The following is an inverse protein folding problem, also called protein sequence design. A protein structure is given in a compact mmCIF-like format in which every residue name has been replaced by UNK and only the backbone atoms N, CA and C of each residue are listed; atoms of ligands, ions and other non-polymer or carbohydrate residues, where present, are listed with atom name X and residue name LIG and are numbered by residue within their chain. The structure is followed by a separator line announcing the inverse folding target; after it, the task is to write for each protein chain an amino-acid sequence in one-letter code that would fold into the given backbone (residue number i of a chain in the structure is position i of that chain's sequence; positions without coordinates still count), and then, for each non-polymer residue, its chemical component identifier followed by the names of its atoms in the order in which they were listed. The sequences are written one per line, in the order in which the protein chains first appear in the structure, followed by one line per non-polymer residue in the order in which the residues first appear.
data_IF_630577816221
#
_entry.id   IF_630577816221
#
_cell.length_a   1.000
_cell.length_b   1.000
_cell.length_c   1.000
_cell.angle_alpha   90.00
_cell.angle_beta   90.00
_cell.angle_gamma   90.00
#
_symmetry.space_group_name_H-M   'P 1'
#
loop_
_entity.id
_entity.type
_entity.pdbx_description
1 polymer ?
#
# COMPACT_ATOMS: atom_id res chain seq x y z
N UNK A 1 -1.13 14.87 14.21
CA UNK A 1 -1.92 13.80 13.36
C UNK A 1 -2.13 12.42 13.80
N UNK A 2 -3.04 11.70 14.18
CA UNK A 2 -2.97 10.08 14.28
C UNK A 2 -3.74 9.41 13.67
N UNK A 3 -3.15 8.41 13.07
CA UNK A 3 -4.16 7.31 12.66
C UNK A 3 -3.97 6.15 13.61
N UNK A 4 -4.73 5.18 13.52
CA UNK A 4 -5.27 4.49 14.36
C UNK A 4 -6.28 2.94 13.69
N UNK A 5 -5.69 1.40 13.37
CA UNK A 5 -6.45 0.52 13.14
C UNK A 5 -6.58 -0.34 13.87
N UNK A 6 -7.90 -1.22 14.30
CA UNK A 6 -7.99 -2.56 14.82
C UNK A 6 -8.45 -3.80 13.42
N UNK A 7 -7.68 -4.43 12.78
CA UNK A 7 -8.23 -5.57 12.31
C UNK A 7 -8.26 -6.78 13.13
N UNK A 8 -7.53 -6.96 13.61
CA UNK A 8 -7.57 -8.32 14.62
C UNK A 8 -8.79 -8.66 15.47
N UNK A 9 -10.17 -8.80 14.68
CA UNK A 9 -11.31 -8.35 15.28
C UNK A 9 -11.24 -10.07 15.78
N UNK A 10 -12.89 -10.19 16.47
CA UNK A 10 -13.23 -12.20 16.76
C UNK A 10 -13.38 -12.84 15.69
N UNK A 11 -14.02 -12.16 14.92
CA UNK A 11 -14.59 -12.22 13.41
C UNK A 11 -13.49 -12.20 12.05
N UNK A 12 -12.88 -13.00 11.76
CA UNK A 12 -12.11 -12.69 10.45
C UNK A 12 -13.22 -12.30 9.40
N UNK A 13 -14.47 -13.15 9.21
CA UNK A 13 -15.61 -12.86 8.20
C UNK A 13 -15.92 -11.49 7.84
N UNK A 14 -16.09 -10.76 9.47
CA UNK A 14 -16.43 -9.35 9.59
C UNK A 14 -15.40 -8.43 9.10
N UNK A 15 -14.14 -8.79 9.87
CA UNK A 15 -13.13 -8.09 8.96
C UNK A 15 -12.83 -8.04 7.79
N UNK A 16 -13.14 -9.01 7.18
CA UNK A 16 -13.13 -9.34 5.77
C UNK A 16 -13.74 -8.87 4.77
N UNK A 17 -15.19 -8.69 5.22
CA UNK A 17 -16.27 -7.92 4.52
C UNK A 17 -16.62 -6.15 5.20
N UNK A 18 -15.50 -6.03 6.46
CA UNK A 18 -15.35 -4.41 6.61
C UNK A 18 -14.29 -3.87 4.94
N UNK A 19 -13.41 -4.11 5.03
CA UNK A 19 -12.49 -4.01 3.62
C UNK A 19 -13.41 -3.92 2.39
N UNK A 20 -14.21 -4.67 2.25
CA UNK A 20 -15.20 -4.74 0.72
C UNK A 20 -16.01 -2.92 1.36
N UNK A 21 -15.82 -2.24 1.86
CA UNK A 21 -16.17 -0.79 2.16
C UNK A 21 -15.09 0.06 1.58
N UNK A 22 -14.07 -0.46 1.22
CA UNK A 22 -13.25 0.77 0.56
C UNK A 22 -13.11 0.97 -0.80
N UNK A 23 -14.00 -0.47 -1.73
CA UNK A 23 -14.59 0.25 -3.09
C UNK A 23 -16.31 0.36 -2.92
N UNK A 24 -16.65 0.82 -4.09
CA UNK A 24 -18.35 0.97 -4.18
C UNK A 24 -18.80 -0.06 -3.34
N UNK A 25 -19.18 0.07 -2.16
CA UNK A 25 -19.86 -1.22 -1.45
C UNK A 25 -21.49 -1.52 -2.23
N UNK A 26 -21.95 -0.71 -2.80
CA UNK A 26 -23.13 -0.92 -3.30
C UNK A 26 -22.97 -1.72 -4.96
N UNK A 27 -21.82 -1.62 -5.54
CA UNK A 27 -21.54 -1.73 -6.73
C UNK A 27 -20.91 -3.26 -6.86
N UNK A 28 -19.12 -3.02 -6.51
CA UNK A 28 -17.89 -3.55 -6.51
C UNK A 28 -18.22 -4.81 -5.03
N UNK A 29 -19.22 -4.64 -4.06
CA UNK A 29 -19.29 -4.97 -2.71
C UNK A 29 -19.96 -6.49 -3.26
N UNK A 30 -21.36 -6.24 -3.98
CA UNK A 30 -21.75 -7.70 -3.59
C UNK A 30 -21.42 -8.56 -4.82
N UNK A 31 -20.44 -8.05 -5.52
CA UNK A 31 -19.53 -9.37 -6.45
C UNK A 31 -18.33 -9.59 -5.57
N UNK A 32 -18.09 -9.29 -4.64
CA UNK A 32 -16.52 -9.60 -3.91
C UNK A 32 -15.37 -9.26 -3.58
N UNK A 33 -15.66 -7.57 -4.46
CA UNK A 33 -14.20 -7.07 -4.55
C UNK A 33 -13.82 -6.47 -3.34
N UNK A 34 -13.49 -7.47 -2.92
CA UNK A 34 -12.09 -6.74 -1.62
C UNK A 34 -11.33 -6.60 -2.11
N UNK A 35 -10.14 -6.57 -1.19
CA UNK A 35 -8.58 -6.23 -1.91
C UNK A 35 -7.88 -7.33 -2.58
N UNK A 36 -7.96 -8.42 -2.01
CA UNK A 36 -7.35 -9.27 -2.43
C UNK A 36 -7.43 -9.77 -4.01
N UNK A 37 -9.11 -10.01 -4.32
CA UNK A 37 -9.69 -10.01 -5.65
C UNK A 37 -9.26 -9.05 -6.58
N UNK A 38 -9.58 -7.53 -5.85
CA UNK A 38 -9.35 -6.46 -6.82
C UNK A 38 -7.88 -6.66 -7.14
N UNK A 39 -6.62 -6.09 -6.35
CA UNK A 39 -5.57 -6.82 -6.85
C UNK A 39 -5.10 -7.57 -7.42
N UNK A 40 -5.90 -9.01 -7.70
CA UNK A 40 -5.65 -9.87 -8.48
C UNK A 40 -5.97 -9.44 -9.97
N UNK A 41 -7.17 -8.39 -10.02
CA UNK A 41 -7.02 -8.42 -11.03
C UNK A 41 -6.55 -7.20 -11.94
N UNK A 42 -6.24 -6.69 -11.03
CA UNK A 42 -4.95 -5.37 -11.13
C UNK A 42 -3.33 -6.42 -11.93
N UNK A 43 -3.17 -7.27 -10.91
CA UNK A 43 -2.44 -8.04 -11.23
C UNK A 43 -2.26 -9.02 -12.72
N UNK A 44 -3.51 -9.91 -12.83
CA UNK A 44 -3.71 -10.15 -14.21
C UNK A 44 -3.52 -9.66 -15.80
N UNK A 45 -4.17 -8.44 -15.27
CA UNK A 45 -3.78 -7.20 -15.86
C UNK A 45 -2.51 -6.77 -16.49
N UNK A 46 -1.55 -6.44 -16.09
CA UNK A 46 0.12 -5.72 -15.69
C UNK A 46 0.48 -7.49 -16.37
N UNK A 47 0.03 -8.25 -15.76
CA UNK A 47 0.82 -10.02 -16.37
C UNK A 47 0.66 -9.39 -17.63
N UNK A 48 -0.91 -9.43 -18.38
CA UNK A 48 -0.80 -9.73 -19.70
C UNK A 48 -0.17 -8.48 -20.45
N UNK A 49 -0.51 -7.07 -20.17
CA UNK A 49 0.31 -6.23 -20.87
C UNK A 49 1.48 -5.53 -20.47
N UNK A 50 2.13 -5.79 -19.50
CA UNK A 50 3.74 -5.38 -18.79
C UNK A 50 4.90 -6.76 -18.47
N UNK A 51 3.93 -8.50 -19.00
CA UNK A 51 4.59 -9.43 -18.29
C UNK A 51 5.15 -9.80 -17.72
N UNK A 52 4.46 -9.38 -16.58
CA UNK A 52 4.70 -9.50 -14.84
C UNK A 52 4.72 -11.08 -14.29
N UNK A 53 5.64 -11.48 -13.63
CA UNK A 53 5.73 -13.24 -13.18
C UNK A 53 4.94 -13.23 -12.15
N UNK A 54 4.38 -13.95 -11.37
CA UNK A 54 4.67 -14.72 -10.08
C UNK A 54 5.92 -14.98 -9.45
N UNK A 55 7.26 -14.69 -10.24
CA UNK A 55 8.38 -15.11 -9.53
C UNK A 55 8.57 -13.38 -9.32
N UNK A 56 8.00 -12.28 -9.94
CA UNK A 56 8.52 -10.69 -9.82
C UNK A 56 7.80 -10.21 -8.76
N UNK A 57 6.41 -10.87 -8.70
CA UNK A 57 5.54 -10.29 -7.27
C UNK A 57 5.97 -11.45 -6.39
N UNK A 58 6.86 -12.40 -6.26
CA UNK A 58 7.39 -13.25 -4.83
C UNK A 58 8.85 -12.51 -4.80
N UNK A 59 9.24 -11.83 -5.59
CA UNK A 59 10.90 -10.98 -5.20
C UNK A 59 10.54 -9.43 -4.58
N UNK A 60 9.07 -9.23 -5.03
CA UNK A 60 8.79 -7.86 -4.11
C UNK A 60 8.42 -8.47 -2.57
N UNK A 61 7.85 -9.22 -2.24
CA UNK A 61 7.44 -9.70 -0.77
C UNK A 61 8.70 -9.91 -0.36
N UNK A 62 9.87 -11.14 -0.74
CA UNK A 62 11.48 -11.16 0.13
C UNK A 62 11.39 -10.22 0.20
N UNK A 63 12.08 -9.14 -0.78
CA UNK A 63 12.55 -7.83 -0.67
C UNK A 63 11.84 -6.59 0.53
N UNK A 64 10.42 -7.07 0.85
CA UNK A 64 9.88 -6.59 1.98
C UNK A 64 10.14 -7.26 3.14
N UNK A 65 10.22 -8.30 3.18
CA UNK A 65 10.60 -9.25 4.61
C UNK A 65 11.83 -8.95 5.02
N UNK A 66 12.78 -9.02 3.68
CA UNK A 66 14.29 -8.55 3.99
C UNK A 66 14.62 -7.65 4.62
N UNK A 67 13.62 -6.16 4.66
CA UNK A 67 13.24 -4.92 4.82
C UNK A 67 12.65 -4.85 6.30
N UNK A 68 12.06 -6.01 6.39
CA UNK A 68 11.26 -5.60 8.29
C UNK A 68 11.93 -6.36 8.99
N UNK A 69 13.40 -7.40 8.25
CA UNK A 69 14.15 -7.59 9.41
C UNK A 69 15.11 -6.11 9.97
N UNK A 70 14.97 -5.14 9.40
CA UNK A 70 16.23 -4.01 9.75
C UNK A 70 15.01 -3.29 11.08
N UNK A 71 13.84 -3.58 10.98
CA UNK A 71 12.59 -2.69 11.76
C UNK A 71 12.05 -3.59 12.78
N UNK A 72 12.44 -3.48 14.33
CA UNK A 72 12.46 -4.65 15.48
C UNK A 72 10.74 -3.81 15.46
N UNK A 73 9.74 -3.35 15.17
CA UNK A 73 8.41 -3.44 15.22
C UNK A 73 7.94 -3.91 14.52
N UNK A 74 8.26 -4.12 13.29
CA UNK A 74 7.69 -5.33 11.92
C UNK A 74 6.97 -6.68 12.39
N UNK A 75 5.88 -6.86 12.45
CA UNK A 75 4.87 -7.93 12.26
C UNK A 75 5.91 -9.04 12.17
N UNK A 76 6.76 -8.79 11.15
CA UNK A 76 7.42 -10.67 10.39
C UNK A 76 8.88 -9.76 10.79
N UNK A 77 9.27 -9.10 11.97
CA UNK A 77 10.61 -8.76 12.52
C UNK A 77 11.72 -10.30 12.84
N UNK A 78 12.64 -10.60 12.68
CA UNK A 78 13.29 -12.21 12.73
C UNK A 78 12.48 -13.27 12.11
N UNK A 79 12.20 -12.91 10.82
CA UNK A 79 11.24 -13.85 10.13
C UNK A 79 12.14 -13.77 8.23
N UNK A 80 12.52 -15.12 8.00
CA UNK A 80 12.69 -15.20 6.41
C UNK A 80 12.11 -15.47 5.86
N UNK A 81 11.54 -15.11 4.26
CA UNK A 81 11.13 -15.93 3.61
C UNK A 81 11.84 -15.47 1.85
N UNK A 82 12.38 -16.80 1.58
CA UNK A 82 12.50 -17.12 0.31
C UNK A 82 11.25 -16.53 -0.77
N UNK A 83 11.66 -16.30 -2.12
CA UNK A 83 10.85 -16.52 -3.27
C UNK A 83 10.49 -17.74 -3.67
N UNK A 84 11.26 -18.64 -3.26
CA UNK A 84 11.11 -20.16 -3.59
C UNK A 84 9.91 -20.26 -2.93
N UNK A 85 9.82 -20.67 -1.39
CA UNK A 85 8.88 -20.40 -0.23
C UNK A 85 7.65 -19.95 -0.62
N UNK A 86 7.65 -18.22 -1.07
CA UNK A 86 6.67 -17.53 -1.32
C UNK A 86 5.86 -18.17 -2.37
N UNK A 87 6.16 -18.48 -3.46
CA UNK A 87 5.81 -19.05 -5.00
C UNK A 87 5.12 -20.71 -4.25
N UNK A 88 5.47 -21.11 -3.30
CA UNK A 88 5.09 -22.70 -2.36
C UNK A 88 3.64 -22.21 -1.38
N UNK A 89 3.38 -21.06 -0.96
CA UNK A 89 2.31 -20.30 -0.19
C UNK A 89 0.89 -20.30 -0.52
N UNK A 90 0.20 -20.89 0.06
CA UNK A 90 -1.21 -21.17 -0.73
C UNK A 90 -1.78 -19.54 -1.57
N UNK A 91 -2.60 -20.11 -2.79
CA UNK A 91 -3.51 -19.06 -3.62
C UNK A 91 -4.42 -18.48 -2.45
N UNK A 92 -4.36 -17.28 -2.80
CA UNK A 92 -5.69 -16.34 -1.99
C UNK A 92 -6.31 -16.04 -2.98
N UNK A 93 -6.19 -15.13 -4.28
CA UNK A 93 -6.59 -14.87 -5.62
C UNK A 93 -5.97 -14.95 -6.74
N UNK A 94 -5.64 -15.95 -7.67
CA UNK A 94 -5.31 -15.98 -8.58
C UNK A 94 -5.09 -14.79 -9.67
N UNK A 95 -3.67 -14.62 -9.71
CA UNK A 95 -1.95 -15.39 -9.45
C UNK A 95 -1.57 -15.15 -7.71
N UNK A 96 -2.82 -14.31 -7.24
CA UNK A 96 -1.65 -13.63 -5.89
C UNK A 96 -2.00 -14.95 -4.74
N UNK A 97 -1.03 -15.01 -4.05
CA UNK A 97 -0.61 -15.95 -2.83
C UNK A 97 -0.52 -14.85 -1.89
N UNK A 98 -0.43 -16.15 -0.72
CA UNK A 98 -0.31 -15.12 1.09
C UNK A 98 -0.18 -14.44 0.88
N UNK A 99 1.83 -14.77 0.47
CA UNK A 99 2.86 -14.07 0.77
C UNK A 99 3.06 -12.34 -0.41
N UNK A 100 1.71 -12.77 -1.27
CA UNK A 100 1.59 -11.18 -2.09
C UNK A 100 0.30 -10.18 -1.25
N UNK A 101 0.23 -10.84 -0.04
CA UNK A 101 -1.03 -9.75 0.85
C UNK A 101 -0.35 -9.34 1.46
N UNK A 102 -0.55 -8.23 1.94
CA UNK A 102 -0.49 -7.53 3.13
C UNK A 102 -0.99 -7.77 4.66
N UNK A 103 -0.48 -8.09 5.91
CA UNK A 103 -1.11 -8.85 6.59
C UNK A 103 -2.36 -8.39 7.67
N UNK A 104 -2.97 -8.67 8.21
CA UNK A 104 -3.87 -8.37 9.07
C UNK A 104 -3.09 -7.49 10.38
N UNK A 105 -2.99 -6.22 10.95
CA UNK A 105 -2.83 -6.09 11.90
C UNK A 105 -3.63 -5.08 12.85
N UNK A 106 -3.10 -4.79 13.93
CA UNK A 106 -3.48 -3.85 14.81
C UNK A 106 -2.36 -2.72 14.80
N UNK A 107 -2.33 -1.48 15.12
CA UNK A 107 -1.41 -1.07 15.30
C UNK A 107 -2.37 1.23 15.40
N UNK A 108 -0.89 1.87 15.51
CA UNK A 108 -1.44 3.38 15.52
C UNK A 108 0.14 4.09 15.41
N UNK A 109 -0.30 5.02 14.44
CA UNK A 109 0.91 5.73 14.34
C UNK A 109 0.52 7.58 14.96
N UNK A 110 1.07 8.09 15.01
CA UNK A 110 0.74 9.57 15.28
C UNK A 110 2.58 10.54 14.34
N UNK A 111 2.07 11.88 14.25
CA UNK A 111 2.94 12.81 13.83
C UNK A 111 2.45 14.23 14.75
N UNK A 112 3.97 14.59 15.35
CA UNK A 112 3.41 16.27 15.40
C UNK A 112 4.10 17.11 14.34
N UNK A 113 2.76 17.97 13.70
CA UNK A 113 3.25 18.49 13.32
C UNK A 113 3.10 20.37 13.43
N UNK A 114 4.18 20.81 13.65
CA UNK A 114 3.99 22.70 14.19
C UNK A 114 4.42 23.21 13.05
N UNK A 115 4.17 24.54 12.96
CA UNK A 115 4.50 25.49 12.50
C UNK A 115 6.21 26.02 12.32
N UNK A 116 6.77 26.17 11.39
CA UNK A 116 7.86 26.98 11.09
C UNK A 116 9.04 27.85 12.01
N UNK A 117 7.89 28.59 12.64
CA UNK A 117 8.18 29.71 13.69
C UNK A 117 8.05 28.63 14.87
N UNK A 118 7.49 27.74 15.38
CA UNK A 118 7.99 27.06 16.38
C UNK A 118 8.73 25.55 16.88
N UNK A 119 9.22 25.08 15.58
CA UNK A 119 9.85 23.59 15.16
C UNK A 119 10.81 23.72 16.32
N UNK A 120 11.73 24.89 16.26
CA UNK A 120 12.74 25.01 17.30
C UNK A 120 12.29 24.95 18.66
N UNK A 121 11.26 24.79 19.54
CA UNK A 121 11.07 24.34 20.48
C UNK A 121 10.93 22.97 20.41
N UNK A 122 10.99 22.38 19.89
CA UNK A 122 10.84 20.61 19.76
C UNK A 122 12.03 20.40 19.30
N UNK A 123 12.34 20.82 18.18
CA UNK A 123 13.72 19.94 17.72
C UNK A 123 14.29 20.76 16.89
N UNK A 124 16.11 20.54 16.75
CA UNK A 124 16.79 21.01 16.40
C UNK A 124 17.15 20.29 14.84
N UNK A 125 16.49 19.26 14.48
CA UNK A 125 16.24 18.48 13.22
C UNK A 125 15.33 18.38 13.06
N UNK A 126 14.32 19.30 12.14
CA UNK A 126 12.56 19.08 12.18
C UNK A 126 13.06 18.21 10.47
N UNK A 127 11.84 17.45 10.32
CA UNK A 127 11.93 16.67 8.71
C UNK A 127 10.85 17.81 8.33
N UNK A 128 11.03 18.47 7.33
CA UNK A 128 10.26 19.48 6.73
C UNK A 128 8.95 18.79 5.27
N UNK A 129 7.96 18.78 5.84
CA UNK A 129 7.30 18.81 4.68
C UNK A 129 7.06 19.28 3.55
N UNK A 130 7.82 19.39 2.26
CA UNK A 130 8.34 20.18 1.39
C UNK A 130 7.70 20.60 0.32
N UNK A 131 6.13 19.59 0.05
CA UNK A 131 5.31 19.67 -0.82
C UNK A 131 4.21 18.51 -0.48
N UNK A 132 2.96 18.73 -1.14
CA UNK A 132 1.84 17.58 -0.73
C UNK A 132 0.60 17.41 -1.79
N UNK A 133 0.06 16.76 -2.18
CA UNK A 133 -0.24 16.57 -3.76
C UNK A 133 -1.40 15.37 -3.26
N UNK A 134 -2.90 15.01 -3.45
CA UNK A 134 -3.93 14.88 -3.17
C UNK A 134 -4.92 14.58 -3.98
N UNK A 135 -5.63 13.90 -4.82
CA UNK A 135 -6.45 13.50 -5.89
C UNK A 135 -7.15 12.47 -5.23
N UNK A 136 -8.48 12.76 -5.47
CA UNK A 136 -9.30 11.51 -5.42
C UNK A 136 -10.03 11.26 -6.78
N UNK A 137 -9.84 9.87 -7.47
CA UNK A 137 -10.32 9.08 -8.62
C UNK A 137 -11.69 8.64 -8.87
N UNK A 138 -11.76 7.48 -9.99
CA UNK A 138 -13.03 6.79 -9.69
C UNK A 138 -13.17 5.79 -8.07
N UNK A 139 -14.40 5.81 -7.51
CA UNK A 139 -15.16 4.90 -6.35
C UNK A 139 -15.41 3.54 -6.89
N UNK A 140 -15.45 3.50 -8.10
CA UNK A 140 -16.03 2.14 -9.03
C UNK A 140 -15.22 1.38 -9.59
N UNK A 141 -15.21 0.30 -9.92
CA UNK A 141 -14.34 -0.67 -10.79
C UNK A 141 -14.65 -0.17 -12.17
N UNK A 142 -16.10 -0.31 -12.64
CA UNK A 142 -16.76 -0.47 -13.96
C UNK A 142 -15.97 1.54 -14.52
N UNK A 143 -15.69 2.13 -13.81
CA UNK A 143 -14.69 3.50 -14.08
C UNK A 143 -13.74 3.60 -14.16
N UNK A 144 -12.96 2.28 -13.89
CA UNK A 144 -11.77 2.34 -13.72
C UNK A 144 -11.36 2.28 -15.19
N UNK A 145 -10.83 2.81 -15.73
CA UNK A 145 -10.26 3.46 -17.15
C UNK A 145 -8.59 2.61 -17.67
N UNK A 146 -8.01 2.45 -16.50
CA UNK A 146 -7.09 1.69 -16.39
C UNK A 146 -7.31 0.68 -15.21
N UNK A 147 -6.46 -0.27 -14.94
CA UNK A 147 -6.34 -1.21 -13.66
C UNK A 147 -4.57 -1.41 -13.88
N UNK A 148 -3.53 -0.98 -14.56
CA UNK A 148 -2.52 -0.72 -14.47
C UNK A 148 -1.70 0.92 -14.51
N UNK A 149 -2.43 1.44 -14.53
CA UNK A 149 -2.27 3.17 -14.66
C UNK A 149 -2.98 3.69 -13.60
N UNK A 150 -2.31 4.17 -12.64
CA UNK A 150 -2.78 5.08 -11.22
C UNK A 150 -3.00 6.98 -11.61
N UNK A 151 -3.75 7.75 -12.91
CA UNK A 151 -3.78 8.62 -13.09
C UNK A 151 -4.03 9.56 -12.25
N UNK A 152 -4.44 9.24 -11.01
CA UNK A 152 -4.76 9.70 -9.90
C UNK A 152 -3.38 10.15 -8.92
N UNK A 153 -2.53 9.11 -8.61
CA UNK A 153 -1.43 8.87 -7.93
C UNK A 153 -0.66 9.61 -8.81
N UNK A 154 -0.29 9.91 -10.23
CA UNK A 154 0.42 10.13 -10.75
C UNK A 154 -0.05 11.78 -10.73
N UNK A 155 -0.72 12.54 -10.70
CA UNK A 155 -1.71 13.38 -10.34
C UNK A 155 -0.70 14.25 -9.07
N UNK A 156 -1.55 13.35 -7.70
CA UNK A 156 -0.63 13.85 -6.30
C UNK A 156 0.51 13.63 -6.00
N UNK A 157 1.15 12.91 -6.93
CA UNK A 157 2.91 12.83 -6.95
C UNK A 157 3.15 13.69 -7.56
N UNK A 158 2.91 14.40 -9.04
CA UNK A 158 3.31 15.45 -9.49
C UNK A 158 2.87 16.79 -9.15
N UNK A 159 1.75 17.23 -7.98
CA UNK A 159 1.49 18.04 -7.59
C UNK A 159 2.36 18.24 -6.14
N UNK A 160 3.08 17.07 -5.10
CA UNK A 160 3.81 16.65 -4.43
C UNK A 160 5.12 17.52 -4.77
N UNK A 161 5.17 17.30 -5.77
CA UNK A 161 6.90 17.62 -6.18
C UNK A 161 6.84 18.95 -6.62
N UNK A 162 5.81 19.34 -7.41
CA UNK A 162 5.92 20.87 -8.04
C UNK A 162 5.78 21.93 -7.19
N UNK A 163 4.83 21.40 -6.01
CA UNK A 163 4.95 22.63 -4.56
C UNK A 163 6.19 22.47 -3.92
N UNK A 164 6.75 21.42 -4.02
CA UNK A 164 8.49 21.15 -3.39
C UNK A 164 8.90 21.95 -4.12
N UNK A 165 8.94 21.91 -5.33
CA UNK A 165 9.90 22.17 -6.47
C UNK A 165 11.09 21.13 -6.44
N UNK A 166 11.00 20.19 -6.79
CA UNK A 166 11.55 18.95 -6.91
C UNK A 166 11.04 18.04 -8.40
N UNK A 167 11.89 17.24 -8.53
CA UNK A 167 11.66 16.18 -9.76
C UNK A 167 11.38 14.57 -8.83
N UNK A 168 11.52 13.32 -10.02
CA UNK A 168 11.64 12.34 -9.52
C UNK A 168 12.96 12.04 -8.91
N UNK A 169 13.74 12.64 -9.88
CA UNK A 169 14.92 12.17 -10.10
C UNK A 169 16.04 12.69 -8.68
N UNK A 170 15.62 14.05 -8.01
CA UNK A 170 15.73 14.55 -6.24
C UNK A 170 15.44 13.68 -5.24
N UNK A 171 14.37 12.26 -5.73
CA UNK A 171 14.08 11.70 -4.50
C UNK A 171 15.18 10.26 -3.92
N UNK A 172 15.79 10.42 -3.17
CA UNK A 172 16.45 9.57 -2.34
C UNK A 172 15.90 7.98 -2.22
N UNK A 173 14.56 8.26 -1.63
CA UNK A 173 13.96 7.22 -1.05
C UNK A 173 13.07 7.56 -1.21
N UNK A 174 11.61 6.46 -1.36
CA UNK A 174 10.33 6.63 -0.99
C UNK A 174 9.65 5.09 0.18
N UNK A 175 8.14 5.75 0.52
CA UNK A 175 7.31 4.78 1.35
C UNK A 175 6.68 4.81 -0.04
N UNK A 176 5.98 3.53 -0.37
CA UNK A 176 4.93 3.25 -0.93
C UNK A 176 3.99 2.25 -0.23
N UNK A 177 2.43 2.25 -0.77
CA UNK A 177 1.54 1.70 -0.41
C UNK A 177 1.76 0.34 -1.26
N UNK A 178 1.87 -0.74 -1.01
CA UNK A 178 2.78 -1.86 -1.37
C UNK A 178 1.68 -3.19 -1.12
#
# INVERSE_FOLDING_TARGET
AVGVEKMNLPSMAEANSSMGCVMDRAWDGPHGATAPPFFAMVAQRHMREHGTTPEALARVSEKNHRFANTNPTAQFYAKTFSSEKLLGLPVVAPPLRLGDCSSMTDGAAAVVVVGEEFVRRFTDRPAWIRGTGQYSDFHNLAHAGSLTQWPGLTRAAGEALGRAKLTIQDIDFAEIHD
#
